data_IF_005459032356
#
_entry.id   IF_005459032356
#
_cell.length_a   1.000
_cell.length_b   1.000
_cell.length_c   1.000
_cell.angle_alpha   90.00
_cell.angle_beta   90.00
_cell.angle_gamma   90.00
#
_symmetry.space_group_name_H-M   'P 1'
#
loop_
_entity.id
_entity.type
_entity.pdbx_description
1 polymer ?
#
# COMPACT_ATOMS: atom_id res chain seq x y z
N UNK A 1 -16.09 2.02 15.78
CA UNK A 1 -15.20 2.92 16.86
C UNK A 1 -16.50 3.20 17.29
N UNK A 2 -17.80 3.58 17.54
CA UNK A 2 -19.06 3.91 17.73
C UNK A 2 -19.44 3.23 19.09
N UNK A 3 -19.41 1.82 18.82
CA UNK A 3 -19.32 0.73 19.77
C UNK A 3 -18.30 1.25 20.59
N UNK A 4 -17.24 0.88 20.40
CA UNK A 4 -16.22 1.46 21.47
C UNK A 4 -16.32 2.78 22.23
N UNK A 5 -16.34 3.51 21.74
CA UNK A 5 -16.50 5.01 22.41
C UNK A 5 -17.44 4.95 23.35
N UNK A 6 -18.80 4.19 23.32
CA UNK A 6 -19.88 3.78 24.17
C UNK A 6 -19.54 2.78 25.40
N UNK A 7 -18.08 2.22 25.39
CA UNK A 7 -18.02 1.56 26.15
C UNK A 7 -16.54 2.02 26.53
N UNK A 8 -16.01 2.70 27.37
CA UNK A 8 -14.79 3.36 27.20
C UNK A 8 -14.36 2.21 28.41
N UNK A 9 -14.62 1.12 29.31
CA UNK A 9 -14.48 0.64 30.50
C UNK A 9 -14.09 -1.11 29.88
N UNK A 10 -14.06 -1.26 28.41
CA UNK A 10 -13.47 -2.42 27.54
C UNK A 10 -12.12 -2.50 27.02
N UNK A 11 -11.66 -1.46 26.90
CA UNK A 11 -10.16 -1.60 26.43
C UNK A 11 -9.22 -0.29 26.78
N UNK A 12 -8.13 -0.81 27.05
CA UNK A 12 -6.66 0.39 27.59
C UNK A 12 -6.21 0.49 26.58
N UNK A 13 -6.59 -0.14 24.95
CA UNK A 13 -5.57 0.74 24.06
C UNK A 13 -6.59 0.72 22.45
N UNK A 14 -6.64 1.15 21.76
CA UNK A 14 -6.93 0.84 20.44
C UNK A 14 -5.55 0.96 19.62
N UNK A 15 -5.37 -0.40 18.65
CA UNK A 15 -4.53 -0.68 17.77
C UNK A 15 -5.10 -0.48 16.63
N UNK A 16 -4.24 0.49 15.90
CA UNK A 16 -4.47 0.39 14.27
C UNK A 16 -3.61 0.00 13.38
N UNK A 17 -3.66 -0.12 11.43
CA UNK A 17 -2.80 -0.56 11.10
C UNK A 17 -2.16 0.43 10.18
N UNK A 18 -2.58 1.59 10.44
CA UNK A 18 -1.54 3.01 10.07
C UNK A 18 -1.76 3.92 10.43
N UNK A 19 -1.24 5.06 10.15
CA UNK A 19 -1.29 6.74 10.73
C UNK A 19 -2.24 7.07 9.84
N UNK A 20 -2.97 6.98 8.85
CA UNK A 20 -4.20 7.87 8.58
C UNK A 20 -5.63 7.17 9.24
N UNK A 21 -5.58 5.90 9.19
CA UNK A 21 -6.46 5.07 10.60
C UNK A 21 -6.38 5.61 11.41
N UNK A 22 -5.03 5.74 12.64
CA UNK A 22 -4.83 6.84 13.70
C UNK A 22 -5.95 7.87 13.92
N UNK A 23 -5.17 9.01 12.95
CA UNK A 23 -6.57 10.21 12.09
C UNK A 23 -7.25 10.28 12.24
N UNK A 24 -8.40 9.10 11.20
CA UNK A 24 -9.00 8.79 11.29
C UNK A 24 -9.85 8.36 12.24
N UNK A 25 -9.27 8.14 13.66
CA UNK A 25 -9.94 7.67 14.92
C UNK A 25 -9.94 8.90 15.34
N UNK A 26 -8.98 9.40 15.68
CA UNK A 26 -8.55 11.04 16.25
C UNK A 26 -9.82 11.59 15.80
N UNK A 27 -9.93 12.82 14.48
CA UNK A 27 -10.40 13.29 14.13
C UNK A 27 -12.13 13.27 13.52
N UNK A 28 -12.80 11.71 13.05
CA UNK A 28 -13.87 11.93 13.15
C UNK A 28 -14.49 10.67 14.14
N UNK A 29 -13.80 9.99 15.12
CA UNK A 29 -14.82 9.81 16.06
C UNK A 29 -14.25 10.17 17.65
N UNK A 30 -13.53 11.06 17.55
CA UNK A 30 -12.57 11.50 19.20
C UNK A 30 -12.02 10.47 19.55
N UNK A 31 -11.77 9.85 18.94
CA UNK A 31 -10.71 8.82 20.09
C UNK A 31 -9.64 9.28 20.60
N UNK A 32 -9.15 9.34 22.01
CA UNK A 32 -7.87 9.91 22.69
C UNK A 32 -6.96 9.44 21.93
N UNK A 33 -5.82 10.53 21.83
CA UNK A 33 -4.49 9.99 21.02
C UNK A 33 -3.62 9.34 21.77
N UNK A 34 -3.33 9.38 22.83
CA UNK A 34 -3.17 8.55 24.00
C UNK A 34 -3.20 7.29 24.24
N UNK A 35 -4.23 6.80 23.58
CA UNK A 35 -4.38 5.42 23.82
C UNK A 35 -5.24 4.58 22.31
N UNK A 36 -4.06 5.56 21.27
CA UNK A 36 -4.28 5.00 19.88
C UNK A 36 -2.62 4.76 19.80
N UNK A 37 -2.34 3.15 18.96
CA UNK A 37 -1.03 2.98 18.54
C UNK A 37 -1.83 2.11 17.05
N UNK A 38 -0.44 2.46 16.47
CA UNK A 38 -0.45 2.21 14.98
C UNK A 38 0.92 0.76 14.89
N UNK A 39 0.19 -0.57 14.35
CA UNK A 39 0.59 -1.57 14.32
C UNK A 39 0.89 -2.12 12.60
N UNK A 40 1.83 -1.95 12.01
CA UNK A 40 1.86 -2.81 10.40
C UNK A 40 1.91 -4.53 11.16
N UNK A 41 0.73 -4.73 10.51
CA UNK A 41 1.24 -6.34 10.24
C UNK A 41 2.31 -6.82 9.70
N UNK A 42 3.09 -7.56 10.10
CA UNK A 42 4.62 -8.27 9.94
C UNK A 42 3.99 -9.02 8.30
N UNK A 43 5.10 -8.80 7.40
CA UNK A 43 5.20 -9.12 6.32
C UNK A 43 6.42 -10.05 5.97
N UNK A 44 6.30 -11.88 5.70
CA UNK A 44 6.75 -12.78 5.61
C UNK A 44 7.83 -12.48 4.26
N UNK A 45 9.05 -12.27 4.71
CA UNK A 45 10.38 -12.52 3.55
C UNK A 45 10.55 -13.63 3.11
N UNK A 46 9.71 -14.31 1.96
CA UNK A 46 10.25 -15.67 1.58
C UNK A 46 11.32 -15.06 0.59
N UNK A 47 11.97 -16.51 0.44
CA UNK A 47 13.50 -16.41 -0.89
C UNK A 47 12.62 -16.78 -2.05
N UNK A 48 12.71 -15.74 -2.65
CA UNK A 48 12.28 -15.39 -4.04
C UNK A 48 13.34 -15.61 -5.54
N UNK A 49 13.32 -15.95 -6.62
CA UNK A 49 13.81 -15.34 -8.06
C UNK A 49 13.63 -14.97 -8.86
N UNK A 50 13.69 -14.13 -9.17
CA UNK A 50 13.16 -13.19 -10.19
C UNK A 50 13.47 -13.65 -11.45
N UNK A 51 12.43 -13.91 -12.80
CA UNK A 51 12.56 -14.64 -13.93
C UNK A 51 11.63 -13.46 -14.96
N UNK A 52 11.96 -12.16 -15.60
CA UNK A 52 11.22 -11.00 -16.12
C UNK A 52 10.60 -11.72 -17.34
N UNK A 53 10.09 -11.82 -17.92
CA UNK A 53 8.92 -11.51 -18.77
C UNK A 53 8.28 -10.50 -19.34
N UNK A 54 8.21 -9.65 -18.29
CA UNK A 54 6.92 -8.36 -18.91
C UNK A 54 7.39 -7.44 -18.13
N UNK A 55 7.45 -5.91 -18.99
CA UNK A 55 7.94 -4.81 -18.06
C UNK A 55 7.53 -4.48 -16.75
N UNK A 56 5.43 -4.66 -16.70
CA UNK A 56 4.92 -4.37 -15.84
C UNK A 56 4.08 -4.93 -15.19
N UNK A 57 3.75 -5.16 -13.78
CA UNK A 57 2.69 -5.85 -13.31
C UNK A 57 1.38 -4.56 -13.04
N UNK A 58 0.37 -4.70 -13.56
CA UNK A 58 -0.88 -3.47 -13.11
C UNK A 58 -1.65 -4.53 -12.31
N UNK A 59 -1.31 -4.04 -10.76
CA UNK A 59 -2.43 -4.03 -9.39
C UNK A 59 -3.41 -3.02 -9.21
N UNK A 60 -4.39 -3.87 -10.01
CA UNK A 60 -6.13 -3.19 -9.88
C UNK A 60 -6.54 -3.27 -8.73
N UNK A 61 -7.13 -2.18 -8.06
CA UNK A 61 -8.22 -2.45 -7.12
C UNK A 61 -8.45 -1.50 -6.47
N UNK A 62 -10.06 -1.23 -6.81
CA UNK A 62 -11.20 -0.36 -6.05
C UNK A 62 -10.64 1.26 -6.74
N UNK A 63 -10.42 1.36 -7.82
CA UNK A 63 -10.36 2.41 -9.25
C UNK A 63 -11.34 2.12 -10.20
N UNK A 64 -11.33 3.09 -11.00
CA UNK A 64 -12.37 3.40 -12.46
C UNK A 64 -11.78 2.77 -13.63
N UNK A 65 -12.17 1.50 -13.87
CA UNK A 65 -11.90 1.13 -15.30
C UNK A 65 -11.14 2.22 -16.42
N UNK A 66 -11.33 3.69 -16.38
CA UNK A 66 -11.15 4.60 -17.58
C UNK A 66 -9.69 5.04 -17.11
N UNK A 67 -9.69 4.66 -15.73
CA UNK A 67 -8.04 4.99 -14.62
C UNK A 67 -7.34 3.97 -15.57
N UNK A 68 -7.71 2.49 -15.40
CA UNK A 68 -7.45 1.46 -15.70
C UNK A 68 -6.81 1.44 -16.93
N UNK A 69 -7.89 1.92 -18.37
CA UNK A 69 -6.98 2.17 -19.52
C UNK A 69 -6.23 3.17 -19.88
N UNK A 70 -6.29 4.61 -19.04
CA UNK A 70 -5.25 5.29 -19.45
C UNK A 70 -4.00 4.64 -19.00
N UNK A 71 -3.66 3.81 -17.84
CA UNK A 71 -2.51 3.24 -17.41
C UNK A 71 -1.88 2.23 -18.32
N UNK A 72 -3.15 1.60 -19.35
CA UNK A 72 -2.70 0.33 -20.30
C UNK A 72 -2.30 1.53 -21.46
N UNK A 73 -3.06 2.30 -21.75
CA UNK A 73 -2.59 3.18 -23.06
C UNK A 73 -1.42 3.91 -22.86
N UNK A 74 -0.90 4.41 -21.93
CA UNK A 74 0.36 5.08 -21.42
C UNK A 74 1.38 3.92 -21.20
N UNK A 75 1.14 2.55 -21.10
CA UNK A 75 2.17 1.86 -20.98
C UNK A 75 2.06 0.98 -22.36
N UNK A 76 1.44 0.86 -23.11
CA UNK A 76 1.56 0.64 -24.93
C UNK A 76 2.44 1.53 -25.63
N UNK A 77 2.01 2.92 -25.37
CA UNK A 77 2.75 4.12 -26.54
C UNK A 77 4.01 3.79 -26.09
N UNK A 78 4.73 3.27 -25.21
CA UNK A 78 6.03 2.79 -24.62
C UNK A 78 6.10 1.36 -25.32
N UNK A 79 5.98 0.54 -25.57
CA UNK A 79 5.88 -0.47 -26.05
C UNK A 79 6.33 -1.60 -24.94
N UNK A 80 5.78 -1.31 -23.65
CA UNK A 80 5.63 -1.75 -22.63
C UNK A 80 4.98 -2.90 -22.22
N UNK A 81 5.43 -4.13 -22.13
CA UNK A 81 4.43 -5.48 -21.92
C UNK A 81 4.00 -5.40 -20.11
N UNK A 82 2.92 -6.06 -20.35
CA UNK A 82 2.21 -5.86 -19.26
C UNK A 82 1.44 -6.98 -18.54
N UNK A 83 1.13 -7.35 -17.64
CA UNK A 83 -0.11 -8.26 -16.41
C UNK A 83 -0.91 -7.53 -16.03
N UNK A 84 -2.36 -7.47 -15.96
CA UNK A 84 -2.84 -6.73 -14.89
C UNK A 84 -3.67 -8.09 -14.16
N UNK A 85 -3.47 -7.72 -12.80
CA UNK A 85 -4.02 -8.59 -11.76
C UNK A 85 -5.02 -7.25 -11.27
N UNK A 86 -6.45 -8.37 -11.07
CA UNK A 86 -7.34 -7.79 -10.17
C UNK A 86 -7.75 -8.19 -8.82
N UNK A 87 -7.70 -7.16 -7.72
CA UNK A 87 -8.19 -7.23 -6.42
C UNK A 87 -9.39 -8.49 -6.13
N UNK A 88 -9.34 -9.88 -5.38
CA UNK A 88 -10.23 -10.82 -5.37
C UNK A 88 -10.55 -11.38 -6.55
N UNK A 89 -9.16 -11.90 -7.69
CA UNK A 89 -9.60 -12.25 -8.92
C UNK A 89 -8.21 -13.32 -8.90
N UNK A 90 -7.34 -13.72 -7.91
CA UNK A 90 -6.15 -14.12 -7.98
C UNK A 90 -5.72 -15.32 -6.47
N UNK A 91 -4.89 -15.71 -6.67
CA UNK A 91 -4.34 -16.66 -5.19
C UNK A 91 -3.39 -15.92 -5.01
N UNK A 92 -2.65 -15.91 -3.62
CA UNK A 92 -1.08 -15.26 -2.99
C UNK A 92 -0.10 -15.66 -4.09
N UNK A 93 0.06 -17.18 -4.82
CA UNK A 93 0.87 -17.70 -5.37
C UNK A 93 0.54 -17.29 -6.73
N UNK A 94 0.05 -16.91 -7.83
CA UNK A 94 -0.30 -16.03 -8.81
C UNK A 94 0.40 -14.86 -8.58
N UNK A 95 -0.30 -14.09 -7.54
CA UNK A 95 0.35 -12.56 -6.91
C UNK A 95 2.23 -12.57 -7.26
N UNK A 96 2.44 -13.76 -6.47
CA UNK A 96 3.88 -14.36 -6.49
C UNK A 96 4.30 -14.14 -8.16
N UNK A 97 3.89 -15.51 -8.20
CA UNK A 97 4.61 -15.33 -9.64
C UNK A 97 4.58 -14.54 -10.72
N UNK A 98 3.54 -13.77 -10.78
CA UNK A 98 3.13 -12.51 -11.68
C UNK A 98 4.80 -11.16 -10.92
N UNK A 99 4.94 -11.13 -9.68
CA UNK A 99 5.67 -10.24 -9.06
C UNK A 99 7.36 -10.69 -9.96
N UNK A 100 7.46 -11.84 -9.32
CA UNK A 100 8.96 -12.80 -10.17
C UNK A 100 9.38 -12.45 -11.28
N UNK A 101 7.98 -12.20 -12.09
CA UNK A 101 7.95 -12.25 -13.80
C UNK A 101 8.16 -10.99 -14.44
N UNK A 102 7.89 -9.68 -13.17
CA UNK A 102 7.66 -8.28 -13.41
C UNK A 102 8.59 -7.43 -12.91
N UNK A 103 9.19 -6.45 -14.08
CA UNK A 103 10.06 -5.24 -13.85
C UNK A 103 9.90 -4.65 -12.86
N UNK A 104 8.44 -4.12 -12.63
CA UNK A 104 7.99 -3.23 -11.67
C UNK A 104 6.60 -3.16 -11.76
N UNK A 105 6.12 -2.82 -10.55
CA UNK A 105 4.68 -2.82 -10.68
C UNK A 105 3.64 -1.88 -10.77
N UNK A 106 2.42 -1.20 -11.39
CA UNK A 106 2.03 -0.21 -11.50
C UNK A 106 0.88 -0.25 -10.63
N UNK A 107 0.94 0.54 -9.44
CA UNK A 107 0.23 0.08 -8.45
C UNK A 107 -1.26 1.43 -8.69
N UNK A 108 -2.30 0.93 -9.05
CA UNK A 108 -3.84 1.19 -9.71
C UNK A 108 -4.87 1.21 -8.49
N UNK A 109 -4.79 1.52 -7.39
CA UNK A 109 -5.11 1.18 -6.13
C UNK A 109 -5.80 2.33 -5.60
N UNK A 110 -7.09 1.97 -4.77
CA UNK A 110 -7.89 2.81 -3.84
C UNK A 110 -6.96 3.52 -2.34
N UNK A 111 -7.92 3.23 -1.26
CA UNK A 111 -7.12 3.28 0.12
C UNK A 111 -7.05 2.25 0.42
N UNK A 112 -5.58 1.76 1.22
CA UNK A 112 -5.50 1.06 1.76
C UNK A 112 -5.31 1.12 3.52
N UNK A 113 -5.87 0.60 4.15
CA UNK A 113 -5.63 0.32 5.68
C UNK A 113 -4.31 -0.11 6.22
N UNK A 114 -3.84 -1.39 5.71
CA UNK A 114 -2.82 -2.07 5.95
C UNK A 114 -2.30 -2.39 4.80
N UNK A 115 -2.44 -2.48 3.24
CA UNK A 115 -1.73 -2.88 2.57
C UNK A 115 -1.05 -4.22 1.62
N UNK A 116 -1.72 -5.30 2.58
CA UNK A 116 -0.61 -6.54 2.74
C UNK A 116 -0.21 -7.12 1.09
N UNK A 117 -0.92 -6.83 0.16
CA UNK A 117 -0.19 -7.26 -0.93
C UNK A 117 0.41 -6.63 -1.69
N UNK A 118 0.76 -4.98 -0.99
CA UNK A 118 1.28 -4.47 -1.56
C UNK A 118 2.42 -4.62 -0.85
N UNK A 119 2.46 -4.60 0.48
CA UNK A 119 3.64 -4.93 0.89
C UNK A 119 4.64 -6.52 0.75
N UNK A 120 3.57 -7.00 -0.16
CA UNK A 120 4.17 -8.46 -0.22
C UNK A 120 4.70 -8.57 -1.90
N UNK A 121 4.54 -7.75 -2.69
CA UNK A 121 4.76 -6.87 -3.66
C UNK A 121 6.57 -6.35 -3.48
N UNK A 122 6.43 -5.55 -2.80
CA UNK A 122 7.69 -4.98 -2.24
C UNK A 122 8.40 -5.83 -1.99
N UNK A 123 8.22 -6.64 -0.50
CA UNK A 123 8.92 -7.97 0.00
C UNK A 123 9.48 -9.05 -1.14
N UNK A 124 9.20 -8.70 -2.38
CA UNK A 124 9.82 -9.27 -3.40
C UNK A 124 10.90 -8.90 -4.41
N UNK A 125 11.04 -7.20 -3.66
CA UNK A 125 12.32 -6.90 -4.29
C UNK A 125 11.53 -6.17 -6.11
N UNK A 126 10.02 -5.79 -6.00
CA UNK A 126 9.30 -5.16 -7.05
C UNK A 126 9.22 -3.41 -6.73
N UNK A 127 9.83 -3.15 -7.90
CA UNK A 127 9.59 -1.21 -7.60
C UNK A 127 8.38 -1.07 -7.80
N UNK A 128 7.69 0.13 -7.63
CA UNK A 128 6.35 0.15 -8.17
C UNK A 128 6.28 1.98 -8.10
N UNK A 129 5.72 2.42 -9.32
CA UNK A 129 4.85 3.34 -9.52
C UNK A 129 3.36 3.72 -9.30
N UNK A 130 3.25 4.16 -8.34
CA UNK A 130 1.98 4.54 -7.89
C UNK A 130 1.01 5.51 -8.09
N UNK A 131 0.06 5.77 -9.04
CA UNK A 131 -1.31 6.72 -9.11
C UNK A 131 -1.97 6.65 -7.51
N UNK A 132 -1.38 7.12 -6.72
CA UNK A 132 -2.18 7.15 -5.17
C UNK A 132 -3.13 8.12 -5.20
N UNK A 133 -3.69 7.93 -4.10
CA UNK A 133 -4.98 8.60 -3.86
C UNK A 133 -4.62 10.03 -2.52
N UNK A 134 -5.21 10.81 -2.11
CA UNK A 134 -5.34 12.09 -1.39
C UNK A 134 -5.95 11.83 -0.09
N UNK A 135 -7.46 10.90 -0.68
CA UNK A 135 -8.71 11.00 0.55
C UNK A 135 -8.97 9.82 0.69
N UNK A 136 -10.11 9.31 1.41
CA UNK A 136 -10.72 7.86 1.47
C UNK A 136 -12.35 9.36 1.95
N UNK A 137 -13.42 8.56 0.90
CA UNK A 137 -14.71 9.14 0.89
C UNK A 137 -15.30 7.35 1.16
N UNK A 138 -16.18 7.58 2.42
CA UNK A 138 -17.02 6.56 2.24
C UNK A 138 -18.24 7.23 1.11
N UNK A 139 -18.66 6.06 0.08
CA UNK A 139 -19.83 6.37 -0.18
C UNK A 139 -21.06 6.53 0.57
N UNK A 140 -21.58 7.57 0.38
CA UNK A 140 -23.16 8.17 1.60
C UNK A 140 -22.73 9.05 2.38
N UNK A 141 -21.20 8.91 3.13
CA UNK A 141 -21.19 10.51 3.89
C UNK A 141 -20.84 11.48 3.67
N UNK A 142 -20.54 12.30 4.30
CA UNK A 142 -20.74 13.33 3.84
C UNK A 142 -19.35 14.01 4.19
N UNK A 143 -18.47 13.16 4.58
CA UNK A 143 -16.72 13.66 4.86
C UNK A 143 -16.02 12.72 4.35
N UNK A 144 -14.73 13.06 4.09
CA UNK A 144 -13.47 12.59 3.88
C UNK A 144 -12.76 12.73 4.43
N UNK A 145 -11.74 11.93 4.24
CA UNK A 145 -10.24 12.59 5.45
C UNK A 145 -8.66 11.89 4.66
N UNK A 146 -7.76 12.69 5.00
CA UNK A 146 -6.71 12.22 4.24
C UNK A 146 -6.22 10.66 4.21
N UNK A 147 -5.99 10.24 3.19
CA UNK A 147 -5.69 8.56 3.06
C UNK A 147 -4.51 8.10 2.06
N UNK A 148 -4.30 6.71 1.57
CA UNK A 148 -3.26 6.92 0.85
C UNK A 148 -3.73 5.07 0.65
N UNK A 149 -3.32 4.84 -1.01
CA UNK A 149 -3.14 3.72 -1.62
C UNK A 149 -2.12 2.78 -1.00
N UNK A 150 -0.69 3.28 -0.42
CA UNK A 150 0.63 2.72 0.34
C UNK A 150 1.13 3.92 1.66
N UNK A 151 0.11 2.91 2.58
CA UNK A 151 0.36 3.38 4.00
C UNK A 151 1.60 3.39 4.89
N UNK A 152 1.93 2.48 4.19
CA UNK A 152 3.78 2.22 4.17
C UNK A 152 4.22 2.37 3.13
N UNK A 153 5.23 3.87 3.44
CA UNK A 153 6.34 3.90 2.06
C UNK A 153 7.49 4.75 2.18
N UNK A 154 8.52 4.30 1.87
CA UNK A 154 9.64 4.79 1.21
C UNK A 154 10.22 5.87 0.26
N UNK A 155 10.98 6.26 -0.13
CA UNK A 155 11.51 6.85 -1.49
C UNK A 155 12.40 5.29 -2.15
N UNK A 156 12.76 4.18 -1.35
CA UNK A 156 13.08 3.43 -1.55
C UNK A 156 12.46 2.61 -2.35
N UNK A 157 11.17 2.60 -2.18
CA UNK A 157 10.01 1.69 -2.83
C UNK A 157 9.52 1.97 -4.45
N UNK A 158 9.52 3.03 -5.08
CA UNK A 158 9.63 3.74 -6.04
C UNK A 158 8.96 5.30 -5.94
N UNK A 159 8.22 5.64 -6.94
CA UNK A 159 7.52 6.88 -7.43
C UNK A 159 6.10 6.70 -6.61
N UNK A 160 5.76 8.36 -6.66
CA UNK A 160 3.89 8.53 -6.71
C UNK A 160 3.66 9.42 -7.24
N UNK A 161 2.68 9.52 -7.74
CA UNK A 161 1.79 10.83 -8.51
C UNK A 161 0.28 10.93 -8.35
N UNK A 162 -0.46 11.79 -8.34
CA UNK A 162 -1.31 11.87 -7.12
C UNK A 162 -2.68 12.42 -8.56
N UNK A 163 -2.32 12.86 -9.91
CA UNK A 163 -3.24 13.19 -11.17
C UNK A 163 -2.48 12.28 -11.89
N UNK A 164 -3.44 12.14 -13.69
CA UNK A 164 -2.98 11.80 -14.55
C UNK A 164 -1.61 12.68 -15.59
N UNK A 165 -1.85 13.72 -15.07
CA UNK A 165 -0.71 15.22 -15.55
C UNK A 165 0.10 14.44 -15.03
N UNK A 166 -0.17 13.55 -13.53
CA UNK A 166 1.66 13.93 -13.27
C UNK A 166 2.33 12.20 -13.65
N UNK A 167 2.17 11.66 -14.33
CA UNK A 167 2.08 10.26 -14.75
C UNK A 167 3.60 9.93 -15.52
N UNK A 168 3.90 11.31 -16.63
CA UNK A 168 4.75 11.12 -17.29
C UNK A 168 5.99 11.41 -16.60
N UNK A 169 6.21 12.80 -15.72
CA UNK A 169 7.43 12.98 -14.88
C UNK A 169 7.73 11.64 -13.87
N UNK A 170 6.80 11.34 -13.42
CA UNK A 170 6.55 10.42 -12.19
C UNK A 170 6.97 9.09 -13.06
N UNK A 171 6.59 8.35 -14.10
CA UNK A 171 7.46 7.76 -14.80
C UNK A 171 9.29 7.37 -15.25
N UNK A 172 9.17 8.97 -15.60
CA UNK A 172 10.83 9.60 -15.99
C UNK A 172 11.74 9.36 -15.01
N UNK A 173 11.02 10.11 -13.64
CA UNK A 173 11.94 9.54 -12.32
C UNK A 173 11.97 8.57 -11.69
N UNK A 174 11.06 7.97 -12.24
CA UNK A 174 11.67 5.98 -12.09
C UNK A 174 12.47 5.07 -12.50
N UNK A 175 12.47 5.79 -13.62
CA UNK A 175 13.49 5.41 -15.05
C UNK A 175 14.54 5.55 -14.51
N UNK A 176 14.81 6.67 -13.78
CA UNK A 176 16.07 7.37 -13.83
C UNK A 176 16.92 7.19 -12.41
N UNK A 177 15.84 6.26 -11.26
CA UNK A 177 16.80 5.59 -10.19
C UNK A 177 16.70 4.08 -9.93
N UNK A 178 16.99 3.76 -9.17
CA UNK A 178 17.27 2.67 -8.86
C UNK A 178 16.78 2.75 -7.33
N UNK A 179 16.05 1.16 -7.10
CA UNK A 179 14.87 0.95 -5.94
C UNK A 179 15.16 -0.17 -5.08
N UNK A 180 14.70 -0.44 -4.08
CA UNK A 180 15.48 -1.45 -3.53
C UNK A 180 14.49 -1.84 -2.12
N UNK A 181 12.61 -1.86 -2.31
CA UNK A 181 11.57 -1.99 -1.99
C UNK A 181 11.79 -3.10 -1.14
N UNK A 182 12.57 -4.13 -0.87
CA UNK A 182 12.55 -5.63 0.14
C UNK A 182 13.44 -4.91 1.23
N UNK A 183 13.90 -3.69 1.04
CA UNK A 183 15.10 -3.56 2.55
C UNK A 183 14.19 -2.57 3.01
N UNK A 184 13.19 -1.80 2.61
CA UNK A 184 12.26 -1.04 3.27
C UNK A 184 11.75 -1.76 4.12
N UNK A 185 11.06 -3.25 3.12
CA UNK A 185 10.34 -4.13 4.14
C UNK A 185 10.82 -5.12 4.98
N UNK A 186 12.14 -5.28 4.99
CA UNK A 186 12.71 -6.39 6.10
C UNK A 186 13.00 -5.13 6.96
N UNK A 187 13.30 -3.67 7.01
CA UNK A 187 13.95 -2.67 8.15
C UNK A 187 12.48 -2.98 9.09
N UNK A 188 11.39 -2.31 8.07
CA UNK A 188 10.06 -1.80 9.01
C UNK A 188 8.76 -2.77 8.96
N UNK A 189 8.83 -3.59 7.96
CA UNK A 189 7.60 -4.43 7.94
C UNK A 189 7.66 -5.79 8.31
N UNK A 190 8.96 -6.30 8.04
CA UNK A 190 9.26 -7.86 8.41
C UNK A 190 8.57 -8.19 9.55
N UNK A 191 8.51 -9.66 10.03
CA UNK A 191 7.42 -10.21 11.42
C UNK A 191 8.32 -9.97 12.17
N UNK A 192 9.64 -9.82 12.47
CA UNK A 192 10.77 -9.30 13.90
C UNK A 192 10.46 -7.90 13.68
N UNK A 193 10.45 -7.03 12.60
CA UNK A 193 10.07 -5.56 13.05
C UNK A 193 8.43 -5.09 13.66
N UNK A 194 7.27 -6.19 13.56
CA UNK A 194 6.48 -5.97 13.15
C UNK A 194 6.18 -6.48 15.21
N UNK A 195 6.68 -7.59 15.59
CA UNK A 195 6.65 -7.85 16.96
C UNK A 195 6.94 -7.49 17.92
N UNK A 196 8.48 -6.51 16.78
CA UNK A 196 8.92 -5.63 18.09
C UNK A 196 8.20 -4.52 18.46
N UNK A 197 7.96 -3.88 17.77
CA UNK A 197 6.53 -2.70 17.17
C UNK A 197 5.54 -3.07 18.10
N UNK A 198 4.88 -4.52 18.18
CA UNK A 198 3.69 -4.61 18.94
C UNK A 198 4.36 -5.27 20.48
N UNK A 199 5.00 -5.25 20.88
CA UNK A 199 6.02 -5.86 22.04
C UNK A 199 6.36 -4.00 22.70
N UNK A 200 6.72 -3.36 21.87
CA UNK A 200 6.97 -2.17 22.44
C UNK A 200 5.64 -1.23 22.98
N UNK A 201 4.19 -1.55 22.59
CA UNK A 201 2.66 -1.03 22.73
C UNK A 201 2.68 -1.71 23.75
N UNK A 202 2.86 -3.21 23.87
CA UNK A 202 2.22 -3.34 24.88
C UNK A 202 3.10 -2.88 26.19
N UNK A 203 4.53 -2.80 26.33
CA UNK A 203 5.15 -2.32 27.27
C UNK A 203 4.77 -1.29 28.01
N UNK A 204 4.43 -0.08 27.29
CA UNK A 204 4.24 1.37 26.95
C UNK A 204 2.49 1.83 28.06
N UNK A 205 1.55 0.34 27.64
CA UNK A 205 0.39 0.83 28.44
C UNK A 205 0.60 0.00 29.58
#
# INVERSE_FOLDING_TARGET
VKTLQQNPHYYKSLIVPSQWTKDLAIEKFNFPEEKISTWPVGIEMKPHKRNIQYDCLIYFKRRSNDELKKVIEFLESRGLSYNVISYGSYTEQQLADLCDQSRFCFLLNGTESQGIAVQEIMARDVPMLVWDVTHWNDQGEEWSCPASSVPYWSDECGERFFSEAGMEDAFEQFCAKIYEPSVFVERELSFKSSVNKLLDIFNAN
#
